data_IF_499155107080
#
_entry.id   IF_499155107080
#
_cell.length_a   1.000
_cell.length_b   1.000
_cell.length_c   1.000
_cell.angle_alpha   90.00
_cell.angle_beta   90.00
_cell.angle_gamma   90.00
#
_symmetry.space_group_name_H-M   'P 1'
#
loop_
_entity.id
_entity.type
_entity.pdbx_description
1 polymer ?
#
# COMPACT_ATOMS: atom_id res chain seq x y z
N UNK A 1 45.58 24.94 9.97
CA UNK A 1 44.18 25.22 9.33
C UNK A 1 43.18 24.34 9.05
N UNK A 2 42.44 25.77 10.06
CA UNK A 2 40.72 24.99 10.66
C UNK A 2 40.21 24.50 8.75
N UNK A 3 39.85 23.39 9.01
CA UNK A 3 38.74 22.79 7.71
C UNK A 3 37.44 23.41 8.55
N UNK A 4 36.90 24.84 7.79
CA UNK A 4 35.77 25.08 7.87
C UNK A 4 34.66 23.35 7.43
N UNK A 5 33.95 23.17 8.46
CA UNK A 5 33.19 22.12 8.33
C UNK A 5 31.88 22.90 8.11
N UNK A 6 31.58 23.32 7.32
CA UNK A 6 29.77 23.55 6.84
C UNK A 6 29.01 23.36 7.54
N UNK A 7 28.34 23.88 8.54
CA UNK A 7 27.01 22.86 9.46
C UNK A 7 26.02 22.33 8.18
N UNK A 8 26.48 20.91 8.62
CA UNK A 8 25.29 19.82 7.85
C UNK A 8 23.71 20.36 8.22
N UNK A 9 23.00 20.31 7.33
CA UNK A 9 21.52 20.83 7.48
C UNK A 9 21.08 19.69 7.36
N UNK A 10 19.89 19.47 8.45
CA UNK A 10 19.27 18.39 8.78
C UNK A 10 19.69 17.23 9.02
N UNK A 11 19.28 15.85 8.52
CA UNK A 11 19.72 14.85 9.22
C UNK A 11 20.30 13.83 7.98
N UNK A 12 21.18 14.80 7.07
CA UNK A 12 22.18 13.82 6.17
C UNK A 12 23.15 13.48 6.70
N UNK A 13 23.58 12.32 6.20
CA UNK A 13 24.57 11.06 7.06
C UNK A 13 23.59 10.41 8.91
N UNK A 14 22.69 10.88 8.77
CA UNK A 14 22.59 10.17 10.35
C UNK A 14 21.69 8.96 9.98
N UNK A 15 22.01 8.19 10.13
CA UNK A 15 21.55 6.39 10.39
C UNK A 15 20.76 6.57 11.25
N UNK A 16 19.31 6.47 10.80
CA UNK A 16 18.48 6.47 11.65
C UNK A 16 17.84 5.09 12.20
N UNK A 17 18.39 3.93 11.54
CA UNK A 17 17.84 2.72 11.64
C UNK A 17 18.19 1.90 10.58
N UNK A 18 18.82 0.46 10.82
CA UNK A 18 18.75 -0.69 9.66
C UNK A 18 17.48 -1.03 9.70
N UNK A 19 17.67 -1.69 8.58
CA UNK A 19 16.80 -2.57 7.62
C UNK A 19 16.91 -3.88 6.87
N UNK A 20 16.01 -4.61 6.63
CA UNK A 20 16.52 -6.22 6.01
C UNK A 20 15.22 -5.89 4.68
N UNK A 21 14.51 -5.26 4.88
CA UNK A 21 13.64 -4.92 3.78
C UNK A 21 14.26 -4.61 2.36
N UNK A 22 14.80 -3.49 2.58
CA UNK A 22 15.59 -3.19 1.26
C UNK A 22 17.14 -2.84 1.21
N UNK A 23 17.56 -3.26 0.33
CA UNK A 23 18.82 -2.18 0.11
C UNK A 23 19.04 -1.16 -1.27
N UNK A 24 19.51 0.23 -0.57
CA UNK A 24 19.22 1.54 -1.78
C UNK A 24 20.59 1.75 -1.95
N UNK A 25 21.11 1.83 -3.16
CA UNK A 25 22.29 2.36 -3.51
C UNK A 25 22.16 3.60 -4.56
N UNK A 26 21.95 4.79 -4.47
CA UNK A 26 21.56 6.01 -5.40
C UNK A 26 22.71 6.23 -6.13
N UNK A 27 23.89 6.19 -5.97
CA UNK A 27 24.89 6.17 -6.47
C UNK A 27 25.10 5.75 -7.88
N UNK A 28 25.06 4.11 -7.53
CA UNK A 28 25.08 3.15 -8.43
C UNK A 28 23.64 2.75 -9.03
N UNK A 29 22.81 3.34 -8.80
CA UNK A 29 21.44 2.89 -8.90
C UNK A 29 20.92 1.14 -8.34
N UNK A 30 21.57 0.98 -7.97
CA UNK A 30 20.76 -0.07 -7.16
C UNK A 30 19.55 -0.16 -6.59
N UNK A 31 18.69 -1.14 -6.44
CA UNK A 31 17.77 -1.32 -5.20
C UNK A 31 17.32 -2.66 -5.15
N UNK A 32 17.54 -3.09 -4.05
CA UNK A 32 17.29 -4.56 -3.96
C UNK A 32 16.00 -4.84 -2.57
N UNK A 33 15.17 -5.61 -3.13
CA UNK A 33 14.04 -5.94 -1.74
C UNK A 33 14.52 -7.37 -0.99
N UNK A 34 14.61 -7.57 -0.53
CA UNK A 34 14.86 -8.64 0.67
C UNK A 34 15.91 -9.56 -0.22
N UNK A 35 17.09 -8.35 -0.46
CA UNK A 35 18.29 -9.42 -1.47
C UNK A 35 17.94 -9.72 -2.88
N UNK A 36 16.38 -9.81 -3.29
CA UNK A 36 16.12 -9.65 -4.67
C UNK A 36 16.57 -8.38 -5.47
N UNK A 37 16.77 -8.35 -6.57
CA UNK A 37 17.04 -7.05 -7.46
C UNK A 37 15.65 -6.51 -7.88
N UNK A 38 15.72 -5.30 -7.70
CA UNK A 38 14.26 -4.74 -8.71
C UNK A 38 14.03 -5.07 -9.76
N UNK A 39 15.06 -5.22 -10.60
CA UNK A 39 15.26 -5.58 -11.86
C UNK A 39 14.48 -6.76 -12.46
N UNK A 40 14.96 -7.67 -11.43
CA UNK A 40 14.07 -8.92 -11.37
C UNK A 40 12.90 -9.37 -10.70
N UNK A 41 12.44 -8.56 -10.00
CA UNK A 41 11.10 -8.35 -9.49
C UNK A 41 10.25 -7.54 -10.05
N UNK A 42 10.61 -6.51 -10.96
CA UNK A 42 9.60 -5.75 -11.73
C UNK A 42 9.87 -6.19 -13.12
N UNK A 43 8.53 -6.53 -13.62
CA UNK A 43 7.58 -6.92 -14.43
C UNK A 43 7.78 -9.21 -14.63
N UNK A 44 8.06 -9.14 -13.37
CA UNK A 44 8.11 -10.81 -12.99
C UNK A 44 7.59 -11.59 -11.72
N UNK A 45 7.66 -10.29 -11.17
CA UNK A 45 6.48 -10.74 -9.98
C UNK A 45 5.21 -9.79 -9.97
N UNK A 46 4.12 -10.69 -9.39
CA UNK A 46 3.20 -9.56 -8.94
C UNK A 46 3.20 -9.07 -7.83
N UNK A 47 2.11 -7.73 -7.70
CA UNK A 47 2.12 -7.46 -6.78
C UNK A 47 2.13 -7.81 -4.76
N UNK A 48 1.16 -9.24 -5.26
CA UNK A 48 1.16 -10.04 -4.17
C UNK A 48 2.16 -10.62 -3.82
N UNK A 49 2.93 -11.26 -4.72
CA UNK A 49 4.52 -11.55 -4.57
C UNK A 49 5.59 -10.88 -4.04
N UNK A 50 5.33 -9.47 -4.31
CA UNK A 50 5.73 -8.13 -3.40
C UNK A 50 5.67 -7.59 -2.04
N UNK A 51 4.20 -7.91 -2.34
CA UNK A 51 3.57 -7.90 -0.21
C UNK A 51 4.20 -8.81 0.07
N UNK A 52 3.89 -10.25 -0.18
CA UNK A 52 4.59 -11.29 0.69
C UNK A 52 5.73 -10.91 1.03
N UNK A 53 7.15 -10.75 -0.26
CA UNK A 53 7.96 -10.60 0.10
C UNK A 53 8.98 -9.82 0.98
N UNK A 54 7.79 -8.92 1.25
CA UNK A 54 8.48 -7.67 2.35
C UNK A 54 7.66 -8.16 3.59
N UNK A 55 6.68 -8.76 3.59
CA UNK A 55 6.29 -9.01 5.00
C UNK A 55 6.73 -9.99 5.47
N UNK A 56 7.30 -10.98 4.51
CA UNK A 56 7.90 -12.57 5.07
C UNK A 56 9.48 -12.53 5.15
N UNK A 57 10.26 -11.63 3.87
CA UNK A 57 11.53 -11.56 3.83
C UNK A 57 11.65 -12.85 2.78
N UNK A 58 10.69 -13.18 1.79
CA UNK A 58 11.06 -14.56 0.87
C UNK A 58 9.70 -14.55 -0.30
N UNK A 59 9.91 -15.07 -1.19
CA UNK A 59 8.75 -15.27 -1.89
C UNK A 59 7.69 -16.15 -1.47
N UNK A 60 6.53 -15.87 -2.19
CA UNK A 60 5.37 -17.00 -1.47
C UNK A 60 5.68 -18.44 -2.26
N UNK A 61 5.42 -19.53 -1.79
CA UNK A 61 4.48 -20.13 -2.75
C UNK A 61 3.76 -20.47 -3.41
N UNK A 62 2.80 -21.25 -4.41
CA UNK A 62 1.74 -21.53 -5.12
C UNK A 62 1.13 -21.50 -4.38
N UNK A 63 0.67 -21.95 -2.89
CA UNK A 63 -0.39 -22.06 -1.71
C UNK A 63 -0.62 -20.51 -1.07
N UNK A 64 0.23 -20.13 -0.68
CA UNK A 64 0.70 -18.77 0.07
C UNK A 64 0.24 -17.85 -0.43
N UNK A 65 0.58 -18.09 -2.18
CA UNK A 65 0.39 -16.46 -3.26
C UNK A 65 -1.55 -16.74 -3.08
N UNK A 66 -2.06 -17.98 -3.73
CA UNK A 66 -3.16 -17.93 -3.88
C UNK A 66 -4.49 -17.59 -2.45
N UNK A 67 -3.72 -17.82 -1.29
CA UNK A 67 -4.09 -17.54 -0.04
C UNK A 67 -4.27 -16.13 0.11
N UNK A 68 -2.72 -15.38 0.07
CA UNK A 68 -3.33 -13.85 -0.30
C UNK A 68 -3.91 -13.20 -1.19
N UNK A 69 -3.68 -13.74 -2.22
CA UNK A 69 -4.72 -12.79 -3.34
C UNK A 69 -6.25 -13.48 -2.69
N UNK A 70 -6.96 -14.42 -2.46
CA UNK A 70 -8.09 -14.59 -1.29
C UNK A 70 -8.54 -13.65 -0.34
N UNK A 71 -7.68 -13.38 0.29
CA UNK A 71 -7.45 -12.48 1.38
C UNK A 71 -7.59 -10.73 1.06
N UNK A 72 -6.94 -10.61 0.12
CA UNK A 72 -6.70 -9.42 -0.63
C UNK A 72 -8.29 -8.99 -1.37
N UNK A 73 -8.66 -10.24 -2.33
CA UNK A 73 -9.77 -10.14 -2.84
C UNK A 73 -11.23 -10.26 -1.79
N UNK A 74 -10.77 -10.90 -0.20
CA UNK A 74 -12.27 -10.86 0.30
C UNK A 74 -12.20 -9.04 0.42
N UNK A 75 -10.74 -8.21 1.28
CA UNK A 75 -10.74 -7.40 2.18
C UNK A 75 -11.16 -6.33 1.22
N UNK A 76 -11.08 -5.96 0.15
CA UNK A 76 -11.37 -5.28 -0.68
C UNK A 76 -12.44 -4.44 -0.60
N UNK A 77 -13.87 -4.52 -0.02
CA UNK A 77 -14.19 -3.87 -0.20
C UNK A 77 -14.97 -2.53 0.87
N UNK A 78 -14.97 -1.42 0.51
CA UNK A 78 -14.94 -0.39 1.64
C UNK A 78 -16.54 -0.57 2.56
N UNK A 79 -16.69 -0.41 3.85
CA UNK A 79 -17.61 -0.23 4.47
C UNK A 79 -18.62 1.00 3.74
N UNK A 80 -20.13 1.10 3.64
CA UNK A 80 -20.42 1.73 3.19
C UNK A 80 -20.47 3.11 3.25
N UNK A 81 -19.96 3.25 4.82
CA UNK A 81 -20.16 4.59 5.87
C UNK A 81 -18.81 5.55 5.26
N UNK A 82 -17.75 4.77 4.54
CA UNK A 82 -16.75 5.31 4.63
C UNK A 82 -17.11 5.83 3.00
N UNK A 83 -17.57 5.19 2.12
CA UNK A 83 -18.58 5.71 0.64
C UNK A 83 -19.40 7.00 1.27
N UNK A 84 -19.84 6.71 1.89
CA UNK A 84 -20.96 8.06 2.57
C UNK A 84 -20.32 9.17 3.15
N UNK A 85 -19.04 8.67 3.61
CA UNK A 85 -18.14 9.81 4.20
C UNK A 85 -17.03 11.03 2.82
N UNK A 86 -17.17 9.73 1.78
CA UNK A 86 -16.59 10.48 0.92
C UNK A 86 -17.23 11.22 0.02
N UNK A 87 -18.48 11.39 -0.25
CA UNK A 87 -19.64 12.07 -0.91
C UNK A 87 -19.74 12.92 0.14
N UNK A 88 -19.30 13.45 0.63
CA UNK A 88 -19.38 14.54 2.26
C UNK A 88 -18.40 15.41 2.22
N UNK A 89 -17.23 14.79 1.90
CA UNK A 89 -16.06 15.65 1.40
C UNK A 89 -16.22 16.61 0.39
N UNK A 90 -15.67 17.83 1.04
CA UNK A 90 -15.01 18.73 -0.10
C UNK A 90 -14.20 18.64 -1.19
N UNK A 91 -14.42 18.79 -2.65
CA UNK A 91 -13.43 18.65 -3.64
C UNK A 91 -12.24 19.11 -3.08
N UNK A 92 -10.83 18.36 -2.73
CA UNK A 92 -9.47 18.26 -2.36
C UNK A 92 -8.62 17.69 -3.04
N UNK A 93 -7.55 17.78 -2.86
CA UNK A 93 -6.30 17.09 -2.65
C UNK A 93 -6.37 15.39 -2.31
N UNK A 94 -6.19 14.32 -3.22
CA UNK A 94 -6.17 12.97 -3.26
C UNK A 94 -5.61 12.79 -2.26
N UNK A 95 -4.62 13.32 -1.75
CA UNK A 95 -3.72 13.03 -0.85
C UNK A 95 -4.23 13.42 0.98
N UNK A 96 -5.20 14.64 0.61
CA UNK A 96 -5.54 14.89 1.78
C UNK A 96 -7.26 14.00 2.29
N UNK A 97 -7.21 13.72 0.88
CA UNK A 97 -8.85 12.91 1.56
C UNK A 97 -7.95 11.39 1.62
N UNK A 98 -7.15 10.53 1.30
CA UNK A 98 -6.59 9.68 1.34
C UNK A 98 -6.30 9.60 3.02
N UNK A 99 -5.27 10.82 3.64
CA UNK A 99 -5.52 10.68 5.10
C UNK A 99 -6.18 10.58 5.64
N UNK A 100 -7.24 11.29 5.63
CA UNK A 100 -7.98 11.60 6.11
C UNK A 100 -9.47 10.08 6.30
N UNK A 101 -9.41 9.49 5.11
CA UNK A 101 -10.68 7.94 4.99
C UNK A 101 -9.64 7.14 5.51
N UNK A 102 -8.12 7.00 4.84
CA UNK A 102 -7.60 5.92 6.32
C UNK A 102 -7.74 5.88 7.85
N UNK A 103 -7.53 7.49 8.02
CA UNK A 103 -7.41 6.85 9.42
C UNK A 103 -9.31 7.06 9.89
N UNK A 104 -10.13 7.30 9.30
CA UNK A 104 -11.80 6.73 8.91
C UNK A 104 -12.10 5.72 9.40
N UNK A 105 -10.83 4.88 8.17
CA UNK A 105 -11.06 2.81 8.51
C UNK A 105 -10.66 2.77 9.42
N UNK A 106 -9.55 2.82 10.09
CA UNK A 106 -9.49 2.59 11.83
C UNK A 106 -10.65 2.30 13.04
N UNK A 107 -11.90 3.15 12.54
CA UNK A 107 -12.55 2.92 13.63
C UNK A 107 -13.74 1.65 12.92
N UNK A 108 -13.42 1.18 11.57
CA UNK A 108 -14.12 -0.52 11.38
C UNK A 108 -13.15 -1.27 11.67
N UNK A 109 -11.98 -1.17 12.13
CA UNK A 109 -11.03 -2.29 12.21
C UNK A 109 -11.03 -3.25 13.36
N UNK A 110 -11.57 -4.54 12.99
CA UNK A 110 -11.49 -4.91 14.41
C UNK A 110 -10.69 -5.49 15.22
N UNK A 111 -9.23 -5.68 14.53
CA UNK A 111 -8.39 -5.41 15.21
C UNK A 111 -7.58 -4.52 15.99
N UNK A 112 -8.13 -3.17 16.08
CA UNK A 112 -7.63 -1.55 15.88
C UNK A 112 -6.95 -1.69 17.51
N UNK A 113 -7.44 -2.71 18.30
CA UNK A 113 -6.88 -2.76 20.09
C UNK A 113 -5.76 -3.98 20.18
N UNK A 114 -5.50 -4.62 18.95
CA UNK A 114 -4.96 -6.03 19.02
C UNK A 114 -3.41 -5.53 18.09
N UNK A 115 -1.95 -5.18 18.70
CA UNK A 115 -0.87 -4.79 18.02
C UNK A 115 -0.12 -6.48 18.16
N UNK A 116 -0.22 -7.40 18.18
CA UNK A 116 0.16 -8.80 18.21
C UNK A 116 0.36 -8.86 16.76
N UNK A 117 1.38 -10.02 16.41
CA UNK A 117 2.07 -10.26 14.90
C UNK A 117 0.90 -10.98 14.40
N UNK A 118 0.09 -11.38 14.37
CA UNK A 118 -1.03 -11.78 13.81
C UNK A 118 -2.07 -10.81 13.31
N UNK A 119 -2.84 -9.80 14.48
CA UNK A 119 -3.40 -8.79 13.85
C UNK A 119 -2.66 -7.99 13.29
N UNK A 120 -1.10 -8.13 13.36
CA UNK A 120 -0.56 -6.90 12.67
C UNK A 120 -0.78 -7.45 11.06
N UNK A 121 -0.66 -8.47 10.62
CA UNK A 121 -0.58 -9.05 9.38
C UNK A 121 -2.36 -9.02 8.86
N UNK A 122 -3.03 -9.44 9.83
CA UNK A 122 -4.53 -9.34 8.70
C UNK A 122 -4.71 -7.30 8.75
N UNK A 123 -4.22 -6.52 10.23
CA UNK A 123 -4.63 -5.04 9.26
C UNK A 123 -3.58 -5.03 8.08
N UNK A 124 -2.32 -5.35 7.81
CA UNK A 124 -1.74 -5.07 6.70
C UNK A 124 -2.15 -5.30 5.18
N UNK A 125 -2.81 -6.57 5.00
CA UNK A 125 -3.93 -7.16 4.41
C UNK A 125 -4.87 -6.12 4.01
N UNK A 126 -5.61 -5.78 4.97
CA UNK A 126 -6.89 -5.02 5.07
C UNK A 126 -6.68 -3.53 4.40
N UNK A 127 -5.51 -2.80 5.12
CA UNK A 127 -4.98 -1.48 4.47
C UNK A 127 -4.51 -1.48 3.35
N UNK A 128 -3.44 -3.08 2.70
CA UNK A 128 -3.07 -3.23 1.62
C UNK A 128 -4.60 -3.12 0.67
N UNK A 129 -5.47 -3.77 0.87
CA UNK A 129 -6.42 -3.69 -0.38
C UNK A 129 -7.13 -3.07 -0.38
N UNK A 130 -7.47 -2.21 1.23
CA UNK A 130 -8.88 -0.88 0.99
C UNK A 130 -8.16 0.36 0.65
N UNK A 131 -6.80 0.50 0.49
CA UNK A 131 -6.06 2.22 0.41
C UNK A 131 -5.97 1.62 -1.00
N UNK A 132 -5.77 0.81 -1.86
CA UNK A 132 -6.16 0.79 -3.64
C UNK A 132 -7.90 0.97 -3.68
N UNK A 133 -8.88 0.49 -3.39
CA UNK A 133 -10.06 0.64 -3.12
C UNK A 133 -10.02 2.48 -2.84
N UNK A 134 -9.87 2.80 -1.79
CA UNK A 134 -10.40 4.75 -1.63
C UNK A 134 -9.58 5.18 -2.53
N UNK A 135 -8.32 5.12 -3.16
CA UNK A 135 -7.96 6.42 -4.27
C UNK A 135 -8.81 5.49 -5.67
N UNK A 136 -9.06 4.54 -6.07
CA UNK A 136 -9.75 4.34 -7.06
C UNK A 136 -11.51 5.08 -7.08
N UNK A 137 -11.58 4.63 -5.70
CA UNK A 137 -13.28 5.02 -5.86
C UNK A 137 -13.08 6.68 -5.60
N UNK A 138 -12.12 7.06 -5.07
CA UNK A 138 -12.10 8.64 -4.52
C UNK A 138 -11.65 10.17 -6.18
N UNK A 139 -10.75 9.31 -6.63
CA UNK A 139 -10.43 9.47 -7.93
C UNK A 139 -11.82 9.57 -9.22
N UNK A 140 -12.48 8.46 -8.97
CA UNK A 140 -14.12 8.45 -9.81
C UNK A 140 -15.26 9.40 -9.31
N UNK A 141 -15.33 9.51 -8.14
CA UNK A 141 -15.93 10.82 -8.14
C UNK A 141 -15.39 11.84 -7.80
N UNK A 142 -14.40 12.47 -7.97
CA UNK A 142 -13.69 13.82 -8.41
C UNK A 142 -13.63 13.81 -9.84
N UNK A 143 -14.25 12.80 -10.80
CA UNK A 143 -14.26 13.18 -12.05
C UNK A 143 -16.04 12.88 -12.63
N UNK A 144 -16.98 12.72 -11.48
CA UNK A 144 -18.02 12.96 -11.65
C UNK A 144 -18.74 10.93 -11.69
N UNK A 145 -18.14 10.30 -11.84
CA UNK A 145 -17.89 8.83 -11.45
C UNK A 145 -18.56 8.44 -10.38
N UNK A 146 -19.10 7.31 -9.93
CA UNK A 146 -19.87 6.34 -8.99
C UNK A 146 -18.68 5.56 -8.18
N UNK A 147 -18.87 4.77 -7.10
CA UNK A 147 -18.31 3.52 -6.78
C UNK A 147 -18.06 2.37 -7.60
N UNK A 148 -17.23 2.00 -8.10
CA UNK A 148 -17.65 0.67 -8.64
C UNK A 148 -17.36 -0.35 -7.57
N UNK A 149 -18.00 -1.78 -7.46
CA UNK A 149 -17.60 -2.81 -6.71
C UNK A 149 -16.49 -3.40 -7.02
N UNK A 150 -15.15 -3.88 -5.96
CA UNK A 150 -14.49 -4.81 -6.53
C UNK A 150 -14.68 -6.34 -7.24
N UNK A 151 -14.51 -6.67 -7.91
CA UNK A 151 -14.55 -7.75 -8.58
C UNK A 151 -13.14 -8.73 -8.32
N UNK A 152 -13.77 -9.67 -7.58
CA UNK A 152 -12.81 -11.11 -7.13
C UNK A 152 -12.36 -11.70 -7.88
N UNK A 153 -12.84 -11.84 -9.17
CA UNK A 153 -12.08 -12.35 -10.49
C UNK A 153 -10.52 -12.06 -10.41
N UNK A 154 -10.29 -10.76 -10.49
CA UNK A 154 -9.21 -9.93 -10.86
C UNK A 154 -7.89 -10.12 -9.57
N UNK A 155 -6.76 -9.89 -9.94
CA UNK A 155 -5.52 -9.55 -9.06
C UNK A 155 -5.51 -8.19 -8.74
N UNK A 156 -4.88 -7.95 -7.92
CA UNK A 156 -5.32 -6.77 -6.96
C UNK A 156 -4.59 -5.18 -8.02
N UNK A 157 -3.79 -5.27 -9.01
CA UNK A 157 -3.50 -4.36 -9.80
C UNK A 157 -4.17 -4.00 -10.69
N UNK A 158 -4.78 -5.56 -11.30
CA UNK A 158 -5.67 -5.26 -12.66
C UNK A 158 -7.31 -4.42 -11.93
N UNK A 159 -7.58 -4.92 -10.64
CA UNK A 159 -8.80 -4.63 -10.11
C UNK A 159 -8.82 -3.21 -9.62
N UNK A 160 -7.78 -2.71 -9.60
CA UNK A 160 -7.33 -1.22 -9.02
C UNK A 160 -7.48 -0.29 -10.04
N UNK A 161 -6.68 -1.04 -11.60
CA UNK A 161 -6.97 -0.08 -12.57
C UNK A 161 -8.03 -0.12 -13.25
N UNK A 162 -8.88 -1.45 -13.31
CA UNK A 162 -10.41 -1.29 -13.92
C UNK A 162 -11.30 -0.26 -12.85
N UNK A 163 -11.22 -0.27 -12.06
CA UNK A 163 -12.08 0.91 -11.43
C UNK A 163 -11.66 2.31 -11.03
N UNK A 164 -10.11 2.42 -11.51
CA UNK A 164 -10.13 3.97 -11.80
C UNK A 164 -10.14 4.29 -12.74
N UNK A 165 -10.51 3.30 -13.71
CA UNK A 165 -10.85 4.09 -15.13
C UNK A 165 -12.23 4.59 -15.23
N UNK A 166 -12.32 5.88 -16.00
CA UNK A 166 -13.53 6.50 -16.11
C UNK A 166 -13.39 6.40 -17.83
N UNK A 167 -14.39 5.20 -18.22
CA UNK A 167 -14.85 5.68 -19.59
C UNK A 167 -16.09 6.24 -19.63
#
# INVERSE_FOLDING_TARGET
MAVDAKPKGGLEDIVATSSRICFLDGDRGVLAYCGHDIHDLAGHATFEETCHLLWHARLPNRAELGDLQSQFAAARQLPESIIRLMNMLPPSDGMDALRTLTSALGHYDQDRHDNGPAASYRKAVRLTAQIASLVATWGRMQQGGGPIAPDPAMGHAANFLDRKSVV
#
